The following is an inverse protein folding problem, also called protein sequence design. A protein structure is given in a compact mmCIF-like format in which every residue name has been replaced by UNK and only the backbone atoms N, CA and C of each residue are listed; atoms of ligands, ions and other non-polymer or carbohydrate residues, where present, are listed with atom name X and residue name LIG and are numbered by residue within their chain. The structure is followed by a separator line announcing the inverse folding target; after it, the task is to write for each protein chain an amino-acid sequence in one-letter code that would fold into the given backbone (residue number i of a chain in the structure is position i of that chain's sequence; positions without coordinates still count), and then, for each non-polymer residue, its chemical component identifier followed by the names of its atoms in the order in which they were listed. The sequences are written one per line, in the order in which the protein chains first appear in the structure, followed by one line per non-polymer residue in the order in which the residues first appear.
data_IF_584861909613
#
_entry.id   IF_584861909613
#
_cell.length_a   1.000
_cell.length_b   1.000
_cell.length_c   1.000
_cell.angle_alpha   90.00
_cell.angle_beta   90.00
_cell.angle_gamma   90.00
#
_symmetry.space_group_name_H-M   'P 1'
#
loop_
_entity.id
_entity.type
_entity.pdbx_description
1 polymer ?
#
# COMPACT_ATOMS: atom_id res chain seq x y z
N UNK A 1 11.66 19.04 -12.52
CA UNK A 1 11.67 19.24 -11.03
C UNK A 1 10.34 19.85 -11.15
N UNK A 2 9.74 20.27 -11.57
CA UNK A 2 8.00 20.74 -11.24
C UNK A 2 7.06 19.10 -11.39
N UNK A 3 7.53 17.67 -11.39
CA UNK A 3 6.75 17.13 -11.59
C UNK A 3 6.60 15.87 -10.48
N UNK A 4 5.65 16.38 -9.62
CA UNK A 4 5.27 15.50 -8.62
C UNK A 4 5.39 13.88 -9.02
N UNK A 5 4.48 13.28 -10.22
CA UNK A 5 4.64 11.68 -10.58
C UNK A 5 5.80 11.07 -10.47
N UNK A 6 7.00 11.90 -11.48
CA UNK A 6 8.27 11.72 -11.92
C UNK A 6 9.20 11.90 -10.59
N UNK A 7 9.11 12.54 -9.38
CA UNK A 7 9.56 12.91 -8.19
C UNK A 7 9.05 11.43 -7.34
N UNK A 8 7.64 10.79 -7.22
CA UNK A 8 7.56 9.41 -6.49
C UNK A 8 8.29 8.31 -7.01
N UNK A 9 8.16 8.63 -8.67
CA UNK A 9 8.82 7.39 -9.10
C UNK A 9 10.37 7.13 -8.94
N UNK A 10 11.03 8.54 -8.82
CA UNK A 10 12.64 8.73 -8.94
C UNK A 10 12.86 8.53 -7.35
N UNK A 11 12.24 8.51 -6.38
CA UNK A 11 12.65 8.12 -4.83
C UNK A 11 12.22 7.07 -4.46
N UNK A 12 11.08 6.37 -5.40
CA UNK A 12 11.10 4.74 -5.21
C UNK A 12 12.17 3.76 -5.58
N UNK A 13 12.51 4.44 -6.64
CA UNK A 13 13.71 3.31 -7.52
C UNK A 13 14.86 4.06 -6.78
N UNK A 14 15.62 5.11 -6.17
CA UNK A 14 16.36 5.52 -5.00
C UNK A 14 16.70 4.12 -3.85
N UNK A 15 15.39 4.46 -3.60
CA UNK A 15 15.13 3.55 -1.83
C UNK A 15 15.25 2.12 -2.41
N UNK A 16 14.57 1.62 -3.78
CA UNK A 16 14.95 0.42 -3.95
C UNK A 16 16.41 -0.36 -3.60
N UNK A 17 16.92 0.57 -5.25
CA UNK A 17 18.63 0.93 -5.23
C UNK A 17 19.20 0.51 -4.03
N UNK A 18 18.72 1.04 -2.61
CA UNK A 18 19.28 0.95 -1.54
C UNK A 18 19.03 -0.20 -0.56
N UNK A 19 18.21 -0.89 -0.83
CA UNK A 19 17.60 -1.96 -0.21
C UNK A 19 16.44 -2.33 0.82
N UNK A 20 15.66 -1.37 -0.09
CA UNK A 20 14.10 -0.72 0.55
C UNK A 20 13.40 -1.33 -0.27
N UNK A 21 13.39 -2.81 -0.14
CA UNK A 21 12.51 -3.48 -1.41
C UNK A 21 10.82 -3.86 -0.86
N UNK A 22 10.41 -3.37 -0.11
CA UNK A 22 9.33 -3.10 0.68
C UNK A 22 8.52 -1.96 0.39
N UNK A 23 7.78 -1.08 -0.01
CA UNK A 23 6.75 0.17 0.07
C UNK A 23 5.61 -0.17 0.65
N UNK A 24 4.99 0.37 1.70
CA UNK A 24 3.54 0.52 2.29
C UNK A 24 3.13 1.77 1.80
N UNK A 25 1.80 1.51 1.17
CA UNK A 25 0.68 2.52 0.90
C UNK A 25 0.10 2.78 2.11
N UNK A 26 0.02 3.82 3.60
CA UNK A 26 -0.73 3.72 4.79
C UNK A 26 -1.35 5.07 4.39
N UNK A 27 -2.59 4.41 5.11
CA UNK A 27 -4.20 5.83 5.19
C UNK A 27 -4.46 5.65 6.69
N UNK A 28 -5.18 6.76 6.76
CA UNK A 28 -5.22 7.51 8.17
C UNK A 28 -6.72 6.94 8.17
N UNK A 29 -7.68 6.54 6.78
CA UNK A 29 -9.00 6.80 6.62
C UNK A 29 -9.31 5.25 6.07
N UNK A 30 -10.38 4.64 6.52
CA UNK A 30 -10.59 3.67 5.98
C UNK A 30 -11.80 3.45 4.89
N UNK A 31 -12.09 4.56 4.42
CA UNK A 31 -12.68 4.35 2.73
C UNK A 31 -11.65 4.95 1.66
N UNK A 32 -10.16 4.59 1.98
CA UNK A 32 -9.03 4.73 1.36
C UNK A 32 -8.75 3.15 1.08
N UNK A 33 -9.16 2.41 1.63
CA UNK A 33 -8.65 0.91 1.67
C UNK A 33 -8.64 0.44 0.21
N UNK A 34 -9.69 0.27 -0.68
CA UNK A 34 -9.70 -0.61 -1.67
C UNK A 34 -9.10 0.65 -2.88
N UNK A 35 -8.89 2.28 -2.49
CA UNK A 35 -7.69 2.48 -3.56
C UNK A 35 -6.16 1.75 -3.09
N UNK A 36 -5.77 1.84 -2.00
CA UNK A 36 -4.83 1.09 -1.48
C UNK A 36 -4.75 -0.16 -2.30
N UNK A 37 -5.55 -1.07 -2.14
CA UNK A 37 -5.92 -2.37 -2.98
C UNK A 37 -5.50 -2.20 -4.47
N UNK A 38 -6.20 -1.14 -5.06
CA UNK A 38 -6.21 -0.53 -6.66
C UNK A 38 -4.65 -0.26 -6.76
N UNK A 39 -3.88 0.17 -5.74
CA UNK A 39 -2.50 1.01 -6.01
C UNK A 39 -1.21 -0.28 -5.99
N UNK A 40 -1.76 -1.22 -5.12
CA UNK A 40 -1.33 -2.87 -4.73
C UNK A 40 -1.16 -3.48 -6.03
N UNK A 41 -2.06 -3.78 -6.48
CA UNK A 41 -2.13 -4.19 -8.58
C UNK A 41 -1.42 -3.21 -9.09
N UNK A 42 -1.62 -2.02 -9.55
CA UNK A 42 -1.43 -1.44 -10.61
C UNK A 42 0.40 -1.53 -10.10
N UNK A 43 1.21 -1.32 -9.03
CA UNK A 43 2.30 -1.30 -8.67
C UNK A 43 3.21 -2.36 -9.25
N UNK A 44 1.98 -3.71 -8.40
CA UNK A 44 2.62 -5.13 -8.59
C UNK A 44 2.45 -5.72 -9.60
N UNK A 45 1.40 -5.59 -10.82
CA UNK A 45 1.40 -5.98 -11.74
C UNK A 45 2.28 -5.22 -13.06
N UNK A 46 2.89 -4.02 -12.84
CA UNK A 46 3.73 -3.27 -13.64
C UNK A 46 5.07 -3.08 -13.69
N UNK A 47 5.64 -3.85 -11.96
CA UNK A 47 6.83 -3.34 -11.54
C UNK A 47 7.58 -4.76 -11.64
N UNK A 48 6.91 -5.65 -11.13
CA UNK A 48 6.80 -7.51 -10.03
C UNK A 48 7.31 -8.19 -11.46
N UNK A 49 8.74 -7.57 -12.09
CA UNK A 49 8.86 -8.68 -13.56
C UNK A 49 10.84 -8.86 -13.39
N UNK A 50 11.11 -9.74 -14.09
CA UNK A 50 12.39 -10.66 -14.20
C UNK A 50 13.29 -10.36 -13.00
N UNK A 51 12.52 -10.84 -11.95
CA UNK A 51 13.05 -11.51 -10.41
C UNK A 51 13.28 -9.13 -9.93
N UNK A 52 12.84 -8.58 -10.11
CA UNK A 52 12.71 -7.02 -9.61
C UNK A 52 11.78 -6.48 -9.63
N UNK A 53 11.52 -5.69 -8.96
CA UNK A 53 10.22 -4.95 -7.98
C UNK A 53 10.06 -4.31 -7.11
N UNK A 54 9.54 -3.48 -6.56
CA UNK A 54 9.34 -3.23 -4.99
C UNK A 54 7.87 -3.70 -5.02
N UNK A 55 7.95 -4.76 -4.01
CA UNK A 55 6.48 -5.81 -3.20
C UNK A 55 5.96 -4.61 -2.73
N UNK A 56 4.90 -4.08 -3.29
CA UNK A 56 3.42 -3.20 -2.82
C UNK A 56 2.75 -3.73 -1.85
N UNK A 57 3.24 -2.84 -0.15
CA UNK A 57 1.94 -3.59 0.68
C UNK A 57 1.04 -2.17 1.25
N UNK A 58 -0.06 -2.63 1.74
CA UNK A 58 -0.77 -1.53 2.36
C UNK A 58 -1.25 -1.87 3.59
N UNK A 59 -1.42 -0.43 4.57
CA UNK A 59 -1.90 -0.37 5.73
C UNK A 59 -2.73 0.64 6.32
N UNK A 60 -3.96 0.05 6.94
CA UNK A 60 -4.85 1.16 7.13
C UNK A 60 -4.82 1.51 8.66
N UNK A 61 -4.40 2.79 9.12
CA UNK A 61 -3.89 3.39 10.22
C UNK A 61 -5.35 4.04 10.77
N UNK A 62 -5.25 4.28 12.01
CA UNK A 62 -4.76 3.49 13.25
C UNK A 62 -4.63 1.97 13.48
N UNK A 63 -5.28 1.49 13.23
CA UNK A 63 -5.66 -0.20 13.10
C UNK A 63 -4.74 -1.07 12.93
N UNK A 64 -4.16 -0.45 11.85
CA UNK A 64 -2.94 -1.89 12.04
C UNK A 64 -1.73 -0.90 12.19
N UNK A 65 -1.57 -0.27 13.21
CA UNK A 65 -0.25 0.54 13.89
C UNK A 65 -0.45 -0.99 15.34
N UNK A 66 -1.68 -0.80 15.70
CA UNK A 66 -1.80 -2.18 16.41
C UNK A 66 -1.94 -3.76 15.94
N UNK A 67 -1.83 -4.00 14.63
CA UNK A 67 -1.36 -5.20 14.16
C UNK A 67 0.26 -5.19 13.84
N UNK A 68 0.70 -4.41 13.12
CA UNK A 68 1.87 -3.95 12.20
C UNK A 68 3.15 -3.06 12.45
N UNK A 69 2.29 -2.35 13.85
CA UNK A 69 2.79 -0.97 13.94
C UNK A 69 4.31 -1.53 14.78
N UNK A 70 4.29 -2.35 15.76
CA UNK A 70 5.75 -3.43 16.29
C UNK A 70 6.83 -3.71 15.05
N UNK A 71 6.13 -4.13 13.73
CA UNK A 71 6.92 -4.34 12.97
C UNK A 71 7.21 -3.21 11.85
N UNK A 72 7.07 -2.40 11.71
CA UNK A 72 7.08 -1.31 11.41
C UNK A 72 8.28 -0.25 11.89
N UNK A 73 7.77 -0.14 13.46
CA UNK A 73 8.69 0.19 14.23
C UNK A 73 10.41 -0.08 14.59
N UNK A 74 10.58 -1.80 14.44
CA UNK A 74 12.10 -2.22 14.98
C UNK A 74 12.01 -3.12 14.15
N UNK A 75 10.98 -3.50 12.79
CA UNK A 75 11.21 -5.12 12.66
C UNK A 75 12.87 -4.52 11.17
N UNK A 76 12.48 -5.68 10.48
CA UNK A 76 13.70 -5.23 9.14
C UNK A 76 14.09 -4.13 8.57
N UNK A 77 14.88 -2.88 8.65
CA UNK A 77 14.81 -2.24 8.02
C UNK A 77 14.80 -2.18 6.17
N UNK A 78 14.04 -2.62 5.76
CA UNK A 78 13.95 -3.00 3.82
C UNK A 78 12.95 -2.37 3.59
N UNK A 79 12.23 -1.39 4.42
CA UNK A 79 10.61 -0.80 3.94
C UNK A 79 10.68 0.43 4.06
N UNK A 80 9.98 1.37 3.19
CA UNK A 80 9.34 2.42 3.58
C UNK A 80 8.09 3.05 3.09
N UNK A 81 7.82 4.21 3.08
CA UNK A 81 6.16 4.41 3.57
C UNK A 81 5.50 5.54 3.14
N UNK A 82 4.40 5.68 2.05
CA UNK A 82 4.00 6.47 1.71
C UNK A 82 2.71 6.75 2.36
N UNK A 83 2.50 8.01 2.76
CA UNK A 83 1.21 8.38 3.77
C UNK A 83 0.59 8.72 2.62
N UNK A 84 -1.10 8.70 2.26
CA UNK A 84 -1.86 9.37 1.80
C UNK A 84 -3.16 9.55 2.66
N UNK A 85 -2.81 11.12 2.91
CA UNK A 85 -3.76 11.96 4.11
C UNK A 85 -4.67 12.84 3.61
N UNK A 86 -6.09 12.74 3.96
CA UNK A 86 -6.68 13.29 3.72
C UNK A 86 -7.04 14.54 4.73
N UNK A 87 -7.15 15.87 3.76
CA UNK A 87 -6.94 17.00 4.66
C UNK A 87 -8.60 17.64 5.07
N UNK A 88 -9.52 17.43 4.34
CA UNK A 88 -11.04 17.45 4.64
C UNK A 88 -11.98 16.61 4.81
N UNK A 89 -12.71 15.94 6.07
CA UNK A 89 -13.47 14.52 6.27
C UNK A 89 -14.85 15.44 5.85
N UNK A 90 -16.03 14.81 5.64
CA UNK A 90 -16.91 15.23 4.96
C UNK A 90 -17.87 15.58 6.46
N UNK A 91 -17.86 15.06 7.51
CA UNK A 91 -18.44 15.11 8.46
C UNK A 91 -17.36 15.74 9.67
N UNK A 92 -17.77 16.11 11.15
CA UNK A 92 -17.15 16.20 12.01
C UNK A 92 -17.48 15.78 12.99
N UNK A 93 -16.79 15.10 13.89
CA UNK A 93 -17.17 14.31 15.56
C UNK A 93 -16.10 15.38 16.59
N UNK A 94 -16.79 15.66 17.58
CA UNK A 94 -15.96 16.55 19.10
C UNK A 94 -16.00 15.50 20.20
N UNK A 95 -14.99 15.62 20.37
CA UNK A 95 -15.39 14.69 21.95
C UNK A 95 -15.80 15.58 22.95
N UNK A 96 -16.82 14.87 23.16
CA UNK A 96 -17.77 15.23 24.55
C UNK A 96 -16.84 15.56 25.91
N UNK A 97 -16.94 16.53 27.07
CA UNK A 97 -16.46 16.33 28.30
C UNK A 97 -17.46 15.68 28.90
N UNK A 98 -17.10 14.50 29.91
CA UNK A 98 -17.82 14.11 30.85
C UNK A 98 -16.97 14.40 32.58
N UNK A 99 -17.84 13.96 33.64
CA UNK A 99 -17.34 14.70 34.44
C UNK A 99 -17.43 13.37 35.40
N UNK A 100 -16.88 12.16 35.10
CA UNK A 100 -16.33 11.24 35.32
C UNK A 100 -14.82 10.79 34.11
N UNK A 101 -13.90 11.52 34.67
CA UNK A 101 -12.64 11.37 33.74
C UNK A 101 -11.78 9.92 34.02
N UNK A 102 -12.75 8.64 34.53
CA UNK A 102 -11.82 7.54 34.74
C UNK A 102 -10.81 6.70 33.84
N UNK A 103 -10.86 7.32 32.87
CA UNK A 103 -10.70 6.80 31.52
C UNK A 103 -9.32 8.06 30.78
N UNK A 104 -8.98 9.04 32.10
CA UNK A 104 -7.90 10.46 31.72
C UNK A 104 -7.97 10.98 30.51
N UNK A 105 -9.28 10.57 29.25
CA UNK A 105 -9.12 11.21 28.16
C UNK A 105 -9.95 12.77 28.16
N UNK A 106 -10.56 13.16 29.20
CA UNK A 106 -10.84 14.53 29.14
C UNK A 106 -9.78 15.76 28.77
N UNK A 107 -8.39 15.49 28.48
CA UNK A 107 -7.70 15.91 27.85
C UNK A 107 -7.81 16.62 26.37
N UNK A 108 -8.77 15.63 25.14
CA UNK A 108 -9.27 15.33 24.53
C UNK A 108 -10.34 16.04 23.91
N UNK A 109 -11.37 16.58 25.44
CA UNK A 109 -12.65 17.24 25.29
C UNK A 109 -12.50 18.78 24.68
N UNK A 110 -13.44 18.12 23.54
CA UNK A 110 -12.89 19.61 22.71
C UNK A 110 -12.91 19.69 21.31
N UNK A 111 -11.59 18.34 21.26
CA UNK A 111 -10.88 17.99 20.04
C UNK A 111 -11.88 17.49 19.16
N UNK A 112 -11.63 18.01 17.49
CA UNK A 112 -12.32 16.84 16.86
C UNK A 112 -11.67 15.45 16.32
N UNK A 113 -12.01 14.51 16.31
CA UNK A 113 -11.42 12.88 15.48
C UNK A 113 -10.73 13.57 14.40
N UNK A 114 -11.03 14.41 14.00
CA UNK A 114 -10.17 14.84 13.01
C UNK A 114 -8.85 15.35 13.01
N UNK A 115 -8.58 16.24 13.93
CA UNK A 115 -7.68 16.81 14.96
C UNK A 115 -6.50 15.46 15.75
N UNK A 116 -7.61 14.53 16.22
CA UNK A 116 -6.78 13.70 16.65
C UNK A 116 -6.26 12.44 15.75
N UNK A 117 -6.93 12.09 14.50
CA UNK A 117 -5.95 11.42 14.06
C UNK A 117 -4.62 12.19 12.92
N UNK A 118 -5.47 13.31 12.87
CA UNK A 118 -3.62 14.52 12.06
C UNK A 118 -2.78 14.00 13.54
N UNK A 119 -2.78 14.49 14.33
CA UNK A 119 -1.55 13.90 15.39
C UNK A 119 -1.54 12.91 16.17
N UNK A 120 -2.69 11.75 15.54
CA UNK A 120 -1.88 10.05 14.91
C UNK A 120 -0.67 10.18 14.12
N UNK A 121 -0.95 10.26 13.03
CA UNK A 121 -0.95 10.42 11.95
C UNK A 121 1.11 11.08 12.10
N UNK A 122 1.02 12.36 12.05
CA UNK A 122 2.41 13.13 12.82
C UNK A 122 3.33 12.52 13.68
N UNK A 123 2.44 12.05 14.94
CA UNK A 123 3.17 11.25 15.55
C UNK A 123 4.25 9.80 15.18
N UNK A 124 3.43 8.94 14.40
CA UNK A 124 3.74 7.57 13.36
C UNK A 124 4.56 8.44 12.68
N UNK A 125 4.17 9.24 11.34
CA UNK A 125 5.21 9.79 10.76
C UNK A 125 7.04 10.24 11.55
N UNK A 126 6.56 10.65 12.38
CA UNK A 126 8.15 11.07 13.37
C UNK A 126 8.95 9.53 13.76
N UNK A 127 8.07 9.03 14.34
CA UNK A 127 8.55 7.41 15.27
C UNK A 127 8.93 6.79 13.83
N UNK A 128 8.26 6.57 12.75
CA UNK A 128 8.95 6.06 12.09
C UNK A 128 10.39 6.24 11.54
N UNK A 129 10.38 7.57 10.94
CA UNK A 129 11.61 8.06 10.52
C UNK A 129 12.38 8.26 11.43
N UNK A 130 12.14 8.31 12.74
CA UNK A 130 13.26 8.08 13.93
C UNK A 130 13.60 6.46 13.82
N UNK A 131 12.45 6.20 13.78
CA UNK A 131 12.96 4.05 13.32
C UNK A 131 13.70 3.89 12.18
N UNK A 132 13.72 4.54 11.45
CA UNK A 132 14.63 4.77 10.10
C UNK A 132 13.98 3.98 8.98
N UNK A 133 12.46 4.42 9.00
CA UNK A 133 11.33 4.23 7.38
C UNK A 133 11.78 5.56 7.37
N UNK A 134 12.11 5.09 5.95
CA UNK A 134 12.06 6.45 5.17
C UNK A 134 10.55 6.65 4.50
N UNK A 135 9.84 8.09 4.70
CA UNK A 135 8.70 8.23 4.73
C UNK A 135 8.48 9.47 3.61
N UNK A 136 7.19 9.16 2.94
CA UNK A 136 6.67 10.14 1.82
C UNK A 136 5.25 10.97 2.59
N UNK A 137 4.54 11.72 1.76
CA UNK A 137 3.37 11.53 2.30
C UNK A 137 2.82 12.24 0.90
N UNK A 138 1.54 11.95 0.88
CA UNK A 138 0.57 12.50 -0.55
C UNK A 138 -0.56 12.97 0.26
N UNK A 139 -0.73 14.33 0.22
CA UNK A 139 -1.89 14.86 0.83
C UNK A 139 -2.71 14.78 -0.79
N UNK A 140 -4.29 14.47 -0.29
CA UNK A 140 -5.85 15.07 -0.60
C UNK A 140 -6.49 15.99 -0.26
N UNK A 141 -7.22 17.24 -1.00
CA UNK A 141 -7.34 17.75 -0.90
C UNK A 141 -9.20 17.56 -0.04
N UNK A 142 -9.71 16.47 -0.78
CA UNK A 142 -11.18 16.12 -0.56
C UNK A 142 -11.41 14.94 -1.03
N UNK A 143 -12.16 14.39 -0.75
CA UNK A 143 -12.77 13.08 -1.25
C UNK A 143 -13.68 12.92 -2.73
N UNK A 144 -13.84 13.85 -3.37
CA UNK A 144 -14.47 14.41 -4.80
C UNK A 144 -14.02 13.68 -5.80
N UNK A 145 -14.39 13.37 -6.93
CA UNK A 145 -14.24 12.62 -7.83
C UNK A 145 -13.14 13.23 -8.77
N UNK A 146 -13.39 14.73 -8.48
CA UNK A 146 -11.83 15.59 -9.03
C UNK A 146 -10.82 15.11 -8.27
N UNK A 147 -10.93 15.16 -7.30
CA UNK A 147 -9.07 14.61 -6.51
C UNK A 147 -9.21 13.10 -6.84
N UNK A 148 -9.85 12.31 -6.81
CA UNK A 148 -9.71 10.95 -6.96
C UNK A 148 -9.65 10.75 -8.14
N UNK A 149 -9.44 11.35 -9.60
CA UNK A 149 -9.38 11.32 -10.69
C UNK A 149 -7.92 12.12 -10.98
N UNK A 150 -7.15 12.52 -10.19
CA UNK A 150 -5.81 13.43 -10.11
C UNK A 150 -4.65 12.34 -9.14
N UNK A 151 -5.39 11.88 -8.17
CA UNK A 151 -4.61 10.56 -7.42
C UNK A 151 -4.74 9.49 -8.40
N UNK A 152 -5.50 8.95 -9.16
CA UNK A 152 -5.36 7.45 -10.11
C UNK A 152 -4.80 7.85 -11.00
N UNK A 153 -4.97 9.00 -11.75
CA UNK A 153 -3.38 9.88 -12.91
C UNK A 153 -2.44 9.68 -12.39
N UNK A 154 -2.01 10.30 -10.95
CA UNK A 154 -0.60 10.81 -10.49
C UNK A 154 -0.25 9.49 -10.42
N UNK A 155 -0.82 8.22 -9.88
CA UNK A 155 -0.39 7.00 -9.40
C UNK A 155 0.31 6.12 -11.08
N UNK A 156 -0.88 5.79 -11.99
CA UNK A 156 -0.58 5.42 -13.84
C UNK A 156 0.92 6.38 -13.91
N UNK A 157 0.41 7.21 -14.16
CA UNK A 157 1.72 7.85 -14.81
C UNK A 157 3.33 7.84 -13.71
N UNK A 158 2.86 7.80 -12.34
CA UNK A 158 4.32 7.33 -11.51
C UNK A 158 4.53 5.80 -11.87
N UNK A 159 3.60 5.18 -11.53
CA UNK A 159 4.44 3.73 -11.60
C UNK A 159 4.68 3.51 -12.96
N UNK A 160 4.08 3.80 -14.31
CA UNK A 160 4.95 4.02 -15.77
C UNK A 160 6.09 4.05 -15.74
N UNK A 161 6.53 5.47 -15.36
CA UNK A 161 7.86 6.07 -15.57
C UNK A 161 8.69 5.39 -14.33
N UNK A 162 8.52 4.61 -13.27
CA UNK A 162 8.68 3.63 -11.96
C UNK A 162 9.48 2.13 -12.87
N UNK A 163 8.07 1.71 -13.57
CA UNK A 163 8.67 0.43 -14.20
C UNK A 163 9.54 0.87 -15.59
N UNK A 164 9.99 1.79 -16.16
CA UNK A 164 11.09 2.43 -17.16
C UNK A 164 12.45 2.54 -16.63
N UNK A 165 12.65 2.76 -15.32
CA UNK A 165 13.21 3.25 -14.49
C UNK A 165 14.10 1.83 -13.78
N UNK A 166 13.13 0.83 -13.36
CA UNK A 166 13.48 -0.62 -13.47
C UNK A 166 13.42 -1.39 -14.29
N UNK A 167 13.77 -0.75 -15.99
CA UNK A 167 13.79 -1.24 -16.68
C UNK A 167 13.37 -2.86 -17.06
N UNK A 168 11.89 -2.59 -16.67
CA UNK A 168 10.67 -3.63 -17.05
C UNK A 168 10.08 -2.74 -18.08
N UNK A 169 9.09 -3.69 -18.76
CA UNK A 169 7.79 -3.12 -19.45
C UNK A 169 6.73 -3.35 -18.52
N UNK A 170 6.30 -1.62 -18.17
CA UNK A 170 4.94 -1.98 -17.10
C UNK A 170 3.66 -2.53 -17.68
N UNK A 171 3.42 -2.59 -19.18
CA UNK A 171 2.18 -2.73 -19.12
C UNK A 171 1.87 -4.12 -19.65
N UNK A 172 2.92 -5.12 -19.49
CA UNK A 172 2.28 -6.58 -19.85
C UNK A 172 2.30 -7.37 -18.08
N UNK A 173 1.67 -8.79 -17.99
CA UNK A 173 1.49 -9.75 -17.07
C UNK A 173 2.02 -11.02 -17.10
N UNK A 174 3.01 -11.42 -17.92
CA UNK A 174 3.25 -12.53 -18.40
C UNK A 174 2.92 -13.62 -17.49
N UNK A 175 3.67 -13.43 -16.55
CA UNK A 175 4.18 -14.47 -15.06
C UNK A 175 2.27 -15.11 -14.80
N UNK A 176 1.19 -14.31 -14.62
CA UNK A 176 0.15 -14.43 -14.72
C UNK A 176 -0.74 -15.93 -15.19
N UNK A 177 -0.19 -15.87 -15.96
CA UNK A 177 -0.39 -17.20 -16.77
C UNK A 177 0.35 -18.47 -16.66
N UNK A 178 0.83 -18.53 -15.55
CA UNK A 178 1.70 -20.02 -15.32
C UNK A 178 0.23 -20.50 -14.83
N UNK A 179 0.11 -19.82 -13.47
CA UNK A 179 -1.14 -20.36 -12.32
C UNK A 179 -2.33 -21.28 -13.34
N UNK A 180 -3.07 -19.90 -14.27
CA UNK A 180 -4.26 -20.46 -15.21
C UNK A 180 -3.93 -21.61 -15.89
N UNK A 181 -2.65 -21.93 -16.36
CA UNK A 181 -2.28 -22.92 -17.04
C UNK A 181 -2.19 -24.59 -15.99
N UNK A 182 -1.82 -24.29 -14.63
CA UNK A 182 -1.97 -25.18 -14.11
C UNK A 182 -3.41 -25.34 -13.77
N UNK A 183 -3.99 -24.15 -13.54
CA UNK A 183 -5.21 -24.36 -13.13
C UNK A 183 -6.35 -25.11 -14.24
N UNK A 184 -6.03 -25.08 -15.44
CA UNK A 184 -7.03 -25.73 -16.77
C UNK A 184 -6.44 -27.12 -16.92
N UNK A 185 -5.60 -27.55 -16.59
CA UNK A 185 -4.32 -29.01 -16.69
C UNK A 185 -5.07 -29.67 -15.52
N UNK A 186 -5.47 -28.84 -14.25
CA UNK A 186 -6.11 -29.94 -13.25
C UNK A 186 -7.53 -29.54 -13.13
N UNK A 187 -7.92 -29.16 -14.06
CA UNK A 187 -9.77 -29.48 -14.10
C UNK A 187 -10.15 -29.65 -15.32
N UNK A 188 -8.86 -30.17 -16.07
CA UNK A 188 -9.13 -31.19 -17.50
C UNK A 188 -9.46 -30.62 -18.60
N UNK A 189 -8.97 -29.27 -18.53
CA UNK A 189 -9.41 -28.74 -20.15
C UNK A 189 -8.49 -29.44 -21.68
N UNK A 190 -9.37 -29.49 -22.01
CA UNK A 190 -8.65 -29.81 -23.65
C UNK A 190 -7.35 -29.41 -24.12
N UNK A 191 -6.38 -30.24 -24.48
CA UNK A 191 -5.03 -29.42 -24.52
C UNK A 191 -4.03 -29.31 -23.51
N UNK A 192 -4.42 -29.80 -22.10
CA UNK A 192 -3.72 -29.80 -21.35
C UNK A 192 -3.18 -31.01 -20.14
N UNK A 193 -3.72 -32.19 -20.99
CA UNK A 193 -3.57 -33.51 -20.66
C UNK A 193 -1.83 -34.38 -20.07
N UNK A 194 -1.20 -33.87 -20.66
CA UNK A 194 0.14 -33.79 -20.21
C UNK A 194 0.62 -33.27 -18.93
N UNK A 195 0.69 -31.77 -18.81
CA UNK A 195 0.68 -31.14 -17.73
C UNK A 195 -0.43 -31.43 -15.97
N UNK A 196 -1.89 -32.09 -16.89
CA UNK A 196 -2.70 -33.00 -15.83
C UNK A 196 -1.91 -33.84 -15.08
N UNK A 197 -0.50 -34.82 -15.85
CA UNK A 197 -0.30 -35.81 -15.60
C UNK A 197 0.83 -35.26 -13.90
N UNK A 198 1.70 -34.35 -15.25
CA UNK A 198 2.20 -33.93 -14.35
C UNK A 198 2.09 -33.48 -12.69
N UNK A 199 0.78 -32.40 -12.62
CA UNK A 199 0.50 -31.82 -11.96
C UNK A 199 -0.13 -32.96 -10.91
N UNK A 200 -1.06 -33.76 -11.06
CA UNK A 200 -1.31 -35.00 -10.55
C UNK A 200 -0.70 -35.71 -9.40
N UNK A 201 0.84 -36.07 -10.26
CA UNK A 201 1.73 -36.59 -9.38
C UNK A 201 2.35 -35.82 -7.93
N UNK A 202 2.51 -34.19 -8.37
CA UNK A 202 2.71 -34.22 -7.33
C UNK A 202 1.90 -33.11 -6.04
N UNK A 203 0.77 -33.52 -6.70
CA UNK A 203 -0.55 -32.90 -5.56
C UNK A 203 -1.49 -33.68 -4.90
N UNK A 204 -1.17 -35.16 -5.23
CA UNK A 204 -1.37 -36.20 -4.73
C UNK A 204 -1.76 -36.85 -3.46
N UNK A 205 -1.04 -35.97 -2.19
CA UNK A 205 -0.89 -35.87 -1.03
C UNK A 205 -1.83 -34.39 -0.55
N UNK A 206 -2.13 -33.61 -1.22
CA UNK A 206 -2.57 -32.22 -0.86
C UNK A 206 -4.51 -32.94 -0.63
N UNK A 207 -4.21 -33.06 0.76
CA UNK A 207 -5.48 -33.50 1.48
C UNK A 207 -6.19 -31.72 1.37
N UNK A 208 -7.19 -30.87 0.77
CA UNK A 208 -7.65 -30.24 0.73
C UNK A 208 -8.89 -29.99 1.60
#
# INVERSE_FOLDING_TARGET
ESNLAGHYSAVRNILFRRGYTTEVLASFQPQLHFVSEWWKQLAGESEGKNQTGIFPAALDYTTDLHSLGQWMQEGIRNVFETFLILKKTVSTVTVPKFDDDSDELNYLAGKSFEEINQNAYKGTLLAHVEGKVPSATIVLDDRTEKTLGQLFYFFEKAIALSGYMLRVNPFDQPGVEEYKKNMFALLGKAGFEKRREELSSQTRDMQL
#
